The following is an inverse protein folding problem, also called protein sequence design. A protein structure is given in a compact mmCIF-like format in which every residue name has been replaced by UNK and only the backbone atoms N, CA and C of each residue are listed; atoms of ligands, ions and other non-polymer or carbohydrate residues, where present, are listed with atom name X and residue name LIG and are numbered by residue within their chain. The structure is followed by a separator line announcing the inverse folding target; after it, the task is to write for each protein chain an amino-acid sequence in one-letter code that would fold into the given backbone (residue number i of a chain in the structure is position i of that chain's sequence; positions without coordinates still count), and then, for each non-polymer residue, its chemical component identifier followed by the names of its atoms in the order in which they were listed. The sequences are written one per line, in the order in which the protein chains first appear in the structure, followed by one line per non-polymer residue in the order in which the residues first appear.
data_IF_287574647578
#
_entry.id   IF_287574647578
#
_cell.length_a   1.000
_cell.length_b   1.000
_cell.length_c   1.000
_cell.angle_alpha   90.00
_cell.angle_beta   90.00
_cell.angle_gamma   90.00
#
_symmetry.space_group_name_H-M   'P 1'
#
loop_
_entity.id
_entity.type
_entity.pdbx_description
1 polymer ?
#
# COMPACT_ATOMS: atom_id res chain seq x y z
N UNK A 1 -5.48 -10.31 9.43
CA UNK A 1 -3.74 -10.28 9.84
C UNK A 1 -2.93 -9.58 8.92
N UNK A 2 -2.40 -8.97 9.65
CA UNK A 2 -1.42 -7.85 8.98
C UNK A 2 -0.48 -8.14 7.64
N UNK A 3 -0.35 -7.94 7.09
CA UNK A 3 1.04 -8.24 6.29
C UNK A 3 1.23 -7.30 5.04
N UNK A 4 2.76 -7.52 5.14
CA UNK A 4 3.04 -6.95 4.00
C UNK A 4 3.59 -7.91 2.85
N UNK A 5 3.43 -7.45 1.41
CA UNK A 5 3.84 -8.63 0.39
C UNK A 5 4.73 -7.73 -0.70
N UNK A 6 4.43 -6.22 -0.95
CA UNK A 6 5.58 -5.99 -1.77
C UNK A 6 5.90 -4.52 -1.21
N UNK A 7 7.22 -4.29 -1.39
CA UNK A 7 7.42 -2.58 -0.94
C UNK A 7 8.25 -2.23 -2.86
N UNK A 8 8.16 -0.67 -2.36
CA UNK A 8 8.93 -0.51 -3.08
C UNK A 8 9.34 1.44 -2.99
N UNK A 9 10.33 1.98 -3.76
CA UNK A 9 11.16 2.86 -2.97
C UNK A 9 10.74 3.98 -4.03
N UNK A 10 10.32 5.31 -3.96
CA UNK A 10 9.64 6.28 -5.10
C UNK A 10 11.02 7.14 -5.21
N UNK A 11 10.82 8.55 -6.30
CA UNK A 11 12.13 8.67 -6.87
C UNK A 11 12.46 9.97 -5.59
N UNK A 12 11.57 10.80 -4.77
CA UNK A 12 11.55 11.16 -3.41
C UNK A 12 12.53 10.06 -2.60
N UNK A 13 12.48 9.16 -2.67
CA UNK A 13 13.16 8.32 -1.01
C UNK A 13 12.02 7.42 -0.40
N UNK A 14 10.83 8.15 -0.65
CA UNK A 14 9.91 7.42 0.42
C UNK A 14 9.21 6.21 0.29
N UNK A 15 9.20 4.94 1.37
CA UNK A 15 9.39 3.83 0.94
C UNK A 15 7.63 3.76 1.51
N UNK A 16 7.02 3.24 0.27
CA UNK A 16 5.74 2.26 -0.10
C UNK A 16 5.71 1.12 0.31
N UNK A 17 5.22 0.25 1.32
CA UNK A 17 4.69 -0.84 1.53
C UNK A 17 3.29 -0.71 1.38
N UNK A 18 2.80 -2.46 0.70
CA UNK A 18 1.49 -2.55 0.04
C UNK A 18 1.50 -4.22 0.96
N UNK A 19 0.23 -4.25 1.07
CA UNK A 19 -0.27 -5.51 1.41
C UNK A 19 -1.76 -5.38 2.12
N UNK A 20 -1.96 -5.99 3.55
CA UNK A 20 -3.42 -6.78 3.70
C UNK A 20 -3.40 -5.93 5.61
N UNK A 21 -4.59 -5.23 5.63
CA UNK A 21 -4.71 -4.67 7.22
C UNK A 21 -6.66 -4.94 7.03
N UNK A 22 -7.17 -5.45 7.97
CA UNK A 22 -8.73 -5.54 8.10
C UNK A 22 -9.52 -5.67 6.99
N UNK A 23 -8.55 -7.09 6.45
CA UNK A 23 -8.79 -7.77 5.29
C UNK A 23 -9.43 -6.61 3.96
N UNK A 24 -8.51 -5.79 4.00
CA UNK A 24 -8.74 -4.51 3.14
C UNK A 24 -7.46 -4.78 2.40
N UNK A 25 -7.32 -4.10 1.04
CA UNK A 25 -5.94 -3.66 0.46
C UNK A 25 -5.32 -3.05 1.02
N UNK A 26 -3.81 -2.37 1.41
CA UNK A 26 -3.55 -1.78 2.40
C UNK A 26 -1.92 -1.18 2.28
N UNK A 27 -1.86 -0.04 2.24
CA UNK A 27 -0.96 1.11 1.34
C UNK A 27 -0.63 1.33 2.85
N UNK A 28 0.71 1.54 3.43
CA UNK A 28 1.45 2.44 3.69
C UNK A 28 2.74 3.04 3.30
N UNK A 29 2.91 4.51 3.40
CA UNK A 29 4.07 5.50 3.10
C UNK A 29 4.94 5.89 4.30
N UNK A 30 5.93 5.70 4.14
CA UNK A 30 7.32 6.21 5.32
C UNK A 30 7.77 6.81 4.52
N UNK A 31 8.61 8.00 4.78
CA UNK A 31 10.10 8.56 4.56
C UNK A 31 11.00 8.18 4.70
N UNK A 32 12.03 8.13 4.36
CA UNK A 32 13.46 8.00 4.44
C UNK A 32 13.97 7.46 5.53
N UNK A 33 13.65 8.52 6.95
CA UNK A 33 13.75 8.39 8.38
C UNK A 33 12.92 7.23 8.64
N UNK A 34 12.05 6.47 8.40
CA UNK A 34 10.96 5.14 8.11
C UNK A 34 9.65 5.77 9.87
N UNK A 35 9.44 7.10 9.37
CA UNK A 35 8.54 7.67 9.69
C UNK A 35 7.16 7.60 9.12
N UNK A 36 6.18 7.43 9.30
CA UNK A 36 4.61 7.59 8.26
C UNK A 36 4.50 8.74 7.71
N UNK A 37 4.70 8.43 6.10
CA UNK A 37 4.12 9.97 5.35
C UNK A 37 3.19 10.22 6.27
N UNK A 38 2.78 11.07 6.65
CA UNK A 38 1.70 12.05 7.31
C UNK A 38 0.44 12.72 5.96
N UNK A 39 1.31 12.84 5.01
CA UNK A 39 0.57 13.24 3.89
C UNK A 39 0.19 12.29 3.00
N UNK A 40 0.01 11.56 3.31
CA UNK A 40 -0.13 9.99 3.04
C UNK A 40 -1.44 9.55 3.28
N UNK A 41 -2.78 9.48 2.62
CA UNK A 41 -3.84 8.98 3.09
C UNK A 41 -4.37 9.61 4.62
N UNK A 42 -4.46 8.83 5.25
CA UNK A 42 -5.05 8.75 6.46
C UNK A 42 -3.59 8.64 7.49
N UNK A 43 -3.18 9.38 8.35
CA UNK A 43 -2.17 8.93 9.33
C UNK A 43 -0.86 7.96 7.89
N UNK A 44 -0.37 8.82 7.18
CA UNK A 44 0.52 7.82 5.89
C UNK A 44 -0.07 6.14 5.73
N UNK A 45 -1.44 5.75 5.98
CA UNK A 45 -1.91 4.80 4.77
C UNK A 45 -3.11 5.30 3.82
N UNK A 46 -3.49 4.64 3.36
CA UNK A 46 -4.54 4.04 2.15
C UNK A 46 -4.98 2.61 2.99
N UNK A 47 -6.56 2.12 3.30
CA UNK A 47 -7.29 1.28 3.18
C UNK A 47 -8.41 1.20 1.83
N UNK A 48 -8.21 0.22 0.84
CA UNK A 48 -9.27 0.02 0.16
C UNK A 48 -9.88 -1.00 0.17
N UNK A 49 -11.22 -1.00 0.14
CA UNK A 49 -12.42 -1.56 0.71
C UNK A 49 -13.35 -1.97 -0.89
N UNK A 50 -13.12 -3.29 -1.14
CA UNK A 50 -14.01 -3.45 -2.61
C UNK A 50 -15.29 -4.30 -2.27
N UNK A 51 -16.05 -4.49 -1.25
CA UNK A 51 -16.95 -4.43 -0.38
C UNK A 51 -17.21 -6.15 -0.61
N UNK A 52 -16.54 -6.54 -0.41
CA UNK A 52 -16.43 -8.37 -0.45
C UNK A 52 -16.26 -8.48 0.83
N UNK A 53 -17.04 -9.97 1.52
CA UNK A 53 -17.27 -10.62 2.44
C UNK A 53 -15.43 -11.66 2.64
N UNK A 54 -15.12 -11.83 1.59
CA UNK A 54 -13.85 -12.95 1.73
C UNK A 54 -12.48 -12.06 1.53
N UNK A 55 -11.54 -12.79 1.32
CA UNK A 55 -9.85 -12.87 1.16
C UNK A 55 -9.53 -11.47 0.35
N UNK A 56 -9.02 -10.25 0.68
CA UNK A 56 -8.44 -9.54 -0.04
C UNK A 56 -6.72 -9.54 -0.22
N UNK A 57 -6.25 -9.81 -1.28
CA UNK A 57 -4.84 -9.50 -1.03
C UNK A 57 -4.25 -8.96 -2.33
N UNK A 58 -3.08 -8.47 -1.39
CA UNK A 58 -2.06 -7.62 -2.41
C UNK A 58 -0.60 -8.04 -2.95
N UNK A 59 -0.84 -8.55 -4.15
CA UNK A 59 0.47 -9.54 -4.48
C UNK A 59 1.43 -8.44 -5.35
N UNK A 60 1.22 -7.81 -6.02
CA UNK A 60 2.13 -6.51 -6.83
C UNK A 60 2.17 -5.69 -6.29
N UNK A 61 3.24 -4.54 -6.30
CA UNK A 61 3.26 -3.04 -6.32
C UNK A 61 4.09 -2.88 -7.41
N UNK A 62 3.85 -1.41 -8.32
CA UNK A 62 5.05 -1.11 -9.10
C UNK A 62 4.57 0.46 -8.98
N UNK A 63 5.76 1.57 -9.32
CA UNK A 63 5.83 3.00 -9.40
C UNK A 63 5.71 2.68 -11.11
N UNK A 64 5.16 3.68 -11.84
CA UNK A 64 4.87 3.98 -12.99
C UNK A 64 6.09 5.15 -13.45
N UNK A 65 6.19 5.41 -14.71
CA UNK A 65 7.16 6.52 -15.01
C UNK A 65 6.31 8.05 -15.25
N UNK A 66 5.22 8.46 -13.91
CA UNK A 66 4.40 9.05 -14.06
C UNK A 66 4.66 9.10 -11.91
N UNK A 67 5.03 8.47 -11.48
CA UNK A 67 5.51 8.45 -9.91
C UNK A 67 3.81 7.53 -9.39
N UNK A 68 2.89 6.88 -10.49
CA UNK A 68 1.62 6.58 -9.47
C UNK A 68 2.09 5.23 -9.12
N UNK A 69 1.05 4.75 -7.94
CA UNK A 69 1.42 3.86 -7.38
C UNK A 69 0.22 2.66 -8.21
N UNK A 70 0.52 1.60 -8.74
CA UNK A 70 -0.04 0.49 -9.18
C UNK A 70 -0.19 -0.56 -8.25
N UNK A 71 -1.34 -1.03 -7.98
CA UNK A 71 -1.41 -2.22 -6.95
C UNK A 71 -1.74 -3.68 -7.91
N UNK A 72 -1.90 -4.65 -7.83
CA UNK A 72 -2.29 -5.41 -8.48
C UNK A 72 -2.63 -6.88 -7.21
N UNK A 73 -4.09 -7.08 -7.44
CA UNK A 73 -3.92 -8.15 -6.24
C UNK A 73 -5.41 -9.29 -6.59
N UNK A 74 -6.15 -9.77 -5.70
CA UNK A 74 -7.74 -10.61 -5.67
C UNK A 74 -8.30 -10.11 -4.65
N UNK A 75 -9.55 -9.76 -4.76
CA UNK A 75 -10.45 -9.28 -3.77
C UNK A 75 -11.61 -10.71 -4.89
N UNK A 76 -11.90 -11.37 -3.02
CA UNK A 76 -13.13 -12.50 -2.99
C UNK A 76 -14.16 -12.56 -2.23
#
# INVERSE_FOLDING_TARGET
MESIRSIAIDQTGRIIAAGEAEQQFALACYLDDGQLDPAFGEGGKVLTDFDYAGYEGIWALVIDAEGRLVVGGSAE
#
